data_IF_953290534935
#
_entry.id   IF_953290534935
#
_cell.length_a   1.000
_cell.length_b   1.000
_cell.length_c   1.000
_cell.angle_alpha   90.00
_cell.angle_beta   90.00
_cell.angle_gamma   90.00
#
_symmetry.space_group_name_H-M   'P 1'
#
loop_
_entity.id
_entity.type
_entity.pdbx_description
1 polymer ?
#
# COMPACT_ATOMS: atom_id res chain seq x y z
N UNK A 1 -10.37 6.73 -12.33
CA UNK A 1 -9.58 6.11 -12.10
C UNK A 1 -9.61 4.50 -12.53
N UNK A 2 -8.13 4.02 -12.93
CA UNK A 2 -7.68 2.81 -13.24
C UNK A 2 -6.66 2.04 -13.40
N UNK A 3 -5.60 2.98 -12.66
CA UNK A 3 -4.32 2.43 -12.29
C UNK A 3 -3.98 3.70 -11.36
N UNK A 4 -3.10 3.22 -10.55
CA UNK A 4 -2.58 3.83 -9.57
C UNK A 4 -0.96 3.89 -9.78
N UNK A 5 -0.46 4.64 -9.71
CA UNK A 5 1.39 3.93 -9.08
C UNK A 5 1.42 4.22 -7.86
N UNK A 6 2.63 3.57 -7.24
CA UNK A 6 2.54 3.76 -5.78
C UNK A 6 3.94 3.39 -5.85
N UNK A 7 4.42 4.64 -4.94
CA UNK A 7 6.01 4.59 -4.11
C UNK A 7 5.76 5.12 -2.86
N UNK A 8 6.15 4.23 -1.42
CA UNK A 8 6.43 4.47 -0.53
C UNK A 8 7.78 4.65 0.00
N UNK A 9 8.19 5.28 1.16
CA UNK A 9 9.05 5.14 2.31
C UNK A 9 8.72 4.88 3.74
N UNK A 10 9.01 3.73 4.33
CA UNK A 10 8.86 3.24 5.50
C UNK A 10 9.84 3.31 6.61
N UNK A 11 9.54 3.06 7.96
CA UNK A 11 10.16 3.17 9.24
C UNK A 11 9.68 1.45 9.64
N UNK A 12 10.76 0.81 10.44
CA UNK A 12 10.52 -0.29 11.31
C UNK A 12 12.11 -0.68 11.95
N UNK A 13 11.87 -1.05 13.25
CA UNK A 13 13.08 -0.90 13.81
C UNK A 13 13.37 -2.70 13.96
N UNK A 14 12.29 -3.80 12.97
CA UNK A 14 12.65 -4.87 13.04
C UNK A 14 13.57 -4.85 11.14
N UNK A 15 14.24 -5.42 11.36
CA UNK A 15 15.34 -5.64 10.15
C UNK A 15 14.41 -6.65 9.16
N UNK A 16 13.99 -6.17 7.71
CA UNK A 16 13.23 -6.48 6.70
C UNK A 16 14.55 -7.81 6.40
N UNK A 17 15.22 -7.80 6.24
CA UNK A 17 16.41 -8.97 5.68
C UNK A 17 16.00 -10.17 6.45
N UNK A 18 15.99 -9.90 7.30
CA UNK A 18 16.01 -10.72 8.33
C UNK A 18 15.17 -11.49 8.93
N UNK A 19 13.69 -10.53 8.90
CA UNK A 19 12.49 -11.16 9.62
C UNK A 19 11.40 -11.28 8.19
N UNK A 20 11.56 -10.59 7.47
CA UNK A 20 10.57 -10.38 6.38
C UNK A 20 9.75 -9.02 6.58
N UNK A 21 8.68 -9.24 5.37
CA UNK A 21 7.53 -7.98 5.54
C UNK A 21 6.68 -8.26 6.28
N UNK A 22 6.48 -9.38 7.01
CA UNK A 22 5.18 -9.34 7.87
C UNK A 22 5.71 -8.65 9.56
N UNK A 23 6.94 -9.03 9.41
CA UNK A 23 7.35 -9.12 11.09
C UNK A 23 7.46 -7.75 11.25
N UNK A 24 8.12 -7.29 9.92
CA UNK A 24 8.45 -5.55 10.21
C UNK A 24 7.24 -4.97 10.52
N UNK A 25 6.22 -4.95 9.66
CA UNK A 25 5.25 -3.70 9.64
C UNK A 25 4.19 -4.12 10.65
N UNK A 26 4.50 -5.69 11.75
CA UNK A 26 3.70 -6.20 12.89
C UNK A 26 4.09 -4.79 14.01
N UNK A 27 5.27 -4.47 13.92
CA UNK A 27 6.28 -3.51 15.35
C UNK A 27 5.40 -2.22 15.28
N UNK A 28 5.24 -2.14 16.66
CA UNK A 28 4.77 -1.02 16.73
C UNK A 28 5.32 0.26 16.46
N UNK A 29 6.66 0.42 16.18
CA UNK A 29 7.23 1.20 15.68
C UNK A 29 7.29 1.63 14.19
N UNK A 30 6.57 0.36 13.62
CA UNK A 30 6.68 0.42 11.75
C UNK A 30 5.59 1.95 11.51
N UNK A 31 5.90 2.65 10.56
CA UNK A 31 5.77 4.05 10.12
C UNK A 31 5.72 4.16 8.51
N UNK A 32 4.51 4.50 7.72
CA UNK A 32 5.02 5.00 6.24
C UNK A 32 4.87 6.64 6.59
N UNK A 33 6.47 6.87 6.24
CA UNK A 33 6.97 8.05 6.17
C UNK A 33 6.35 8.98 4.72
N UNK A 34 6.70 8.50 3.43
CA UNK A 34 5.92 8.57 2.29
C UNK A 34 5.33 8.04 1.68
N UNK A 35 4.02 8.71 1.22
CA UNK A 35 3.54 7.81 0.08
C UNK A 35 3.15 8.97 -1.03
N UNK A 36 4.08 8.54 -2.10
CA UNK A 36 4.29 9.03 -3.13
C UNK A 36 3.09 7.82 -4.45
N UNK A 37 2.05 8.93 -5.16
CA UNK A 37 1.53 8.36 -6.14
C UNK A 37 1.02 9.02 -7.36
N UNK A 38 0.91 8.25 -8.66
CA UNK A 38 0.38 8.94 -9.94
C UNK A 38 -0.63 8.06 -10.43
N UNK A 39 -2.36 8.92 -10.46
CA UNK A 39 -3.12 8.64 -11.03
C UNK A 39 -3.33 8.49 -12.63
N UNK A 40 -3.44 7.35 -13.42
CA UNK A 40 -3.63 7.19 -14.96
C UNK A 40 -2.48 7.81 -15.39
N UNK A 41 -1.46 7.88 -15.22
CA UNK A 41 -0.22 8.81 -15.63
C UNK A 41 0.16 9.93 -15.67
N UNK A 42 -0.51 10.37 -14.34
CA UNK A 42 -0.59 11.78 -14.45
C UNK A 42 0.56 12.51 -13.53
N UNK A 43 0.58 13.23 -13.18
CA UNK A 43 2.05 14.14 -12.16
C UNK A 43 2.06 13.12 -10.98
N UNK A 44 3.22 12.91 -10.59
CA UNK A 44 3.51 12.54 -9.20
C UNK A 44 3.11 13.36 -8.06
N UNK A 45 2.06 12.69 -7.01
CA UNK A 45 1.85 13.32 -5.93
C UNK A 45 2.83 13.00 -4.63
N UNK A 46 3.05 13.58 -3.87
CA UNK A 46 4.02 13.07 -2.50
C UNK A 46 3.29 13.25 -1.46
N UNK A 47 2.59 12.63 -0.17
CA UNK A 47 2.15 13.04 0.73
C UNK A 47 3.03 12.63 1.74
N UNK A 48 3.31 13.40 2.56
CA UNK A 48 4.37 13.76 3.54
C UNK A 48 3.94 13.47 4.93
N UNK A 49 3.34 11.73 5.05
CA UNK A 49 2.72 11.43 6.69
C UNK A 49 3.17 11.78 7.35
N UNK A 50 4.68 11.70 7.57
CA UNK A 50 5.41 11.95 9.01
C UNK A 50 5.47 13.05 9.55
N UNK A 51 5.02 14.04 8.42
CA UNK A 51 4.64 15.48 8.61
C UNK A 51 3.23 15.85 8.98
N UNK A 52 2.41 14.50 8.86
CA UNK A 52 0.28 14.99 9.50
C UNK A 52 0.12 15.08 8.06
N UNK A 53 0.95 15.03 6.93
CA UNK A 53 -0.38 15.00 5.69
C UNK A 53 -1.04 13.65 5.64
N UNK A 54 -2.00 13.97 5.11
CA UNK A 54 -3.03 12.94 5.11
C UNK A 54 -3.26 12.32 3.60
N UNK A 55 -3.43 11.08 3.17
CA UNK A 55 -3.91 10.70 1.73
C UNK A 55 -5.33 10.70 1.49
N UNK A 56 -5.68 11.98 0.73
CA UNK A 56 -6.56 11.50 0.12
C UNK A 56 -7.64 10.77 0.07
N UNK A 57 -9.22 10.92 0.73
CA UNK A 57 -9.88 9.69 0.87
C UNK A 57 -10.17 9.24 -0.75
N UNK A 58 -10.19 9.73 -2.03
CA UNK A 58 -10.25 8.96 -3.29
C UNK A 58 -9.35 8.22 -3.50
N UNK A 59 -8.24 8.51 -3.17
CA UNK A 59 -6.58 7.35 -2.70
C UNK A 59 -6.38 6.17 -2.09
N UNK A 60 -7.04 6.61 -0.75
CA UNK A 60 -7.71 5.30 0.34
C UNK A 60 -8.36 4.18 -0.05
N UNK A 61 -10.10 4.88 -1.19
CA UNK A 61 -11.11 4.03 -1.69
C UNK A 61 -10.13 3.05 -2.52
N UNK A 62 -9.63 3.68 -3.84
CA UNK A 62 -8.76 2.96 -4.66
C UNK A 62 -7.77 2.32 -4.43
N UNK A 63 -7.40 2.11 -3.08
CA UNK A 63 -6.09 0.96 -2.31
C UNK A 63 -7.31 -0.07 -1.85
N UNK A 64 -8.74 -0.12 -1.88
CA UNK A 64 -8.88 -1.08 -1.18
C UNK A 64 -10.63 -1.36 -2.72
N UNK A 65 -10.51 -0.78 -3.42
CA UNK A 65 -10.80 -0.93 -5.21
C UNK A 65 -9.97 -2.19 -5.91
N UNK A 66 -10.74 -3.37 -5.92
CA UNK A 66 -10.08 -4.55 -6.93
C UNK A 66 -10.34 -3.95 -8.34
N UNK A 67 -11.07 -3.08 -8.71
CA UNK A 67 -11.37 -2.45 -10.23
C UNK A 67 -10.08 -1.70 -10.65
N UNK A 68 -9.29 -1.05 -9.58
CA UNK A 68 -7.89 -0.42 -9.41
C UNK A 68 -7.00 -1.05 -10.46
N UNK A 69 -6.27 -1.06 -10.68
CA UNK A 69 -4.81 -1.99 -10.60
C UNK A 69 -3.96 -0.44 -10.23
N UNK A 70 -2.85 -1.12 -8.94
CA UNK A 70 -2.13 -0.67 -8.16
C UNK A 70 -1.01 -1.16 -8.40
N UNK A 71 0.03 -0.34 -9.12
CA UNK A 71 1.18 -0.82 -9.69
C UNK A 71 2.91 -0.22 -8.99
N UNK A 72 2.97 -1.25 -8.23
CA UNK A 72 4.42 -0.56 -7.46
C UNK A 72 5.70 -1.51 -7.24
N UNK A 73 6.90 -1.02 -7.76
CA UNK A 73 8.14 -2.03 -7.47
C UNK A 73 8.55 -2.80 -6.82
N UNK A 74 7.92 -3.16 -6.34
CA UNK A 74 7.95 -4.42 -5.12
C UNK A 74 6.48 -4.57 -4.43
N UNK A 75 5.40 -5.05 -5.05
CA UNK A 75 4.28 -5.05 -5.04
C UNK A 75 3.68 -5.61 -3.62
N UNK A 76 4.62 -6.82 -3.11
CA UNK A 76 3.89 -8.18 -1.89
C UNK A 76 4.89 -6.69 -0.68
N UNK A 77 5.49 -5.55 -0.98
CA UNK A 77 5.86 -4.96 0.35
C UNK A 77 5.17 -3.70 0.12
N UNK A 78 4.61 -2.75 -0.84
CA UNK A 78 3.69 -2.24 -0.60
C UNK A 78 2.36 -2.27 -0.73
N UNK A 79 1.98 -3.53 -0.78
CA UNK A 79 0.68 -3.80 -0.22
C UNK A 79 0.90 -4.58 0.66
N UNK A 80 1.47 -5.09 1.90
CA UNK A 80 1.17 -5.48 3.27
C UNK A 80 1.54 -4.01 3.62
N UNK A 81 2.71 -3.41 3.65
CA UNK A 81 2.84 -1.77 4.30
C UNK A 81 1.33 -0.76 4.54
N UNK A 82 0.86 -1.58 3.03
CA UNK A 82 -0.31 -0.35 3.47
C UNK A 82 -1.46 -0.99 3.68
N UNK A 83 -1.86 -2.67 3.52
CA UNK A 83 -2.64 -3.17 4.45
C UNK A 83 -2.64 -2.68 6.44
N UNK A 84 -1.35 -2.66 6.68
CA UNK A 84 -1.25 -2.28 7.66
C UNK A 84 -1.56 -1.34 8.21
N UNK A 85 -1.37 -0.09 7.25
CA UNK A 85 -1.34 1.69 7.31
C UNK A 85 -2.93 1.58 7.54
N UNK A 86 -3.82 0.69 6.77
CA UNK A 86 -5.59 0.50 6.63
C UNK A 86 -5.95 0.62 7.87
N UNK A 87 -5.46 -0.87 8.16
CA UNK A 87 -5.85 -1.26 9.69
C UNK A 87 -5.68 -0.48 11.12
N UNK A 88 -4.54 0.14 10.96
CA UNK A 88 -4.53 0.96 12.00
C UNK A 88 -5.32 2.54 12.14
N UNK A 89 -5.24 2.98 10.81
CA UNK A 89 -5.48 4.72 10.89
C UNK A 89 -7.35 4.22 9.87
N UNK A 90 -7.87 3.27 9.22
CA UNK A 90 -8.83 2.96 8.94
C UNK A 90 -9.43 1.57 8.75
N UNK A 91 -9.63 1.43 10.14
CA UNK A 91 -10.27 0.15 10.38
C UNK A 91 -11.42 -0.51 9.75
N UNK A 92 -12.55 0.93 9.79
CA UNK A 92 -13.72 0.70 9.49
C UNK A 92 -13.58 -0.31 7.73
N UNK A 93 -12.58 1.21 6.92
CA UNK A 93 -12.51 0.49 5.60
C UNK A 93 -12.07 -0.77 5.26
N UNK A 94 -11.53 -1.17 6.00
CA UNK A 94 -10.26 -2.54 5.91
C UNK A 94 -11.13 -3.70 6.26
N UNK A 95 -12.05 -3.58 7.41
CA UNK A 95 -13.14 -4.51 7.51
C UNK A 95 -14.35 -4.32 6.55
N UNK A 96 -14.74 -3.50 5.71
CA UNK A 96 -15.47 -3.39 4.72
C UNK A 96 -15.04 -4.36 3.93
N UNK A 97 -13.94 -3.78 3.45
CA UNK A 97 -13.07 -4.51 2.33
C UNK A 97 -13.39 -5.80 2.64
N UNK A 98 -12.96 -6.32 3.74
CA UNK A 98 -12.41 -7.88 3.79
C UNK A 98 -13.68 -8.51 3.75
N UNK A 99 -15.24 -8.14 4.39
CA UNK A 99 -16.21 -8.63 4.53
C UNK A 99 -17.08 -8.89 2.69
N UNK A 100 -16.39 -7.75 2.28
CA UNK A 100 -17.04 -7.32 0.73
C UNK A 100 -16.50 -8.43 -0.31
N UNK A 101 -15.15 -8.90 -0.35
CA UNK A 101 -14.41 -9.75 -1.09
C UNK A 101 -13.81 -11.18 -0.22
N UNK A 102 -14.80 -11.34 0.86
CA UNK A 102 -15.03 -12.24 1.41
C UNK A 102 -13.46 -13.06 1.61
N UNK A 103 -12.73 -11.97 2.04
CA UNK A 103 -11.35 -12.70 2.25
C UNK A 103 -11.18 -12.82 3.92
N UNK A 104 -10.40 -13.98 4.05
CA UNK A 104 -9.71 -14.50 5.28
C UNK A 104 -8.49 -13.80 5.77
N UNK A 105 -7.45 -13.43 4.73
CA UNK A 105 -6.12 -12.60 4.83
C UNK A 105 -6.83 -11.36 5.75
N UNK A 106 -5.58 -10.86 6.57
CA UNK A 106 -5.39 -9.53 7.30
C UNK A 106 -4.84 -8.57 6.11
N UNK A 107 -4.66 -8.83 5.15
CA UNK A 107 -4.25 -8.02 4.13
C UNK A 107 -4.60 -7.60 2.94
N UNK A 108 -4.82 -7.03 1.96
CA UNK A 108 -4.98 -6.37 0.68
C UNK A 108 -4.83 -7.83 -0.35
N UNK A 109 -5.99 -8.06 -0.65
CA UNK A 109 -5.55 -9.12 -2.44
C UNK A 109 -4.58 -8.65 -3.09
N UNK A 110 -3.72 -9.76 -3.28
CA UNK A 110 -3.02 -9.01 -4.43
C UNK A 110 -3.59 -9.26 -5.98
N UNK A 111 -4.54 -9.06 -6.37
CA UNK A 111 -5.47 -9.38 -7.10
C UNK A 111 -5.32 -7.98 -8.57
N UNK A 112 -5.41 -7.26 -8.01
CA UNK A 112 -5.21 -5.98 -8.46
C UNK A 112 -3.98 -5.47 -8.08
N UNK A 113 -3.04 -5.94 -7.84
CA UNK A 113 -1.87 -5.15 -7.52
C UNK A 113 -0.57 -6.38 -8.57
N UNK A 114 0.23 -5.24 -9.39
CA UNK A 114 1.44 -5.58 -9.94
C UNK A 114 2.77 -4.95 -10.09
N UNK A 115 3.39 -6.12 -10.22
CA UNK A 115 4.80 -5.33 -9.51
C UNK A 115 5.80 -4.94 -10.79
N UNK A 116 6.28 -3.57 -10.85
CA UNK A 116 6.72 -3.01 -11.62
C UNK A 116 8.32 -3.12 -11.47
N UNK A 117 9.18 -3.89 -10.87
CA UNK A 117 10.29 -4.41 -10.73
C UNK A 117 10.54 -5.85 -11.85
N UNK A 118 9.28 -6.22 -12.52
CA UNK A 118 8.90 -7.16 -13.57
C UNK A 118 9.65 -6.49 -14.66
N UNK A 119 8.00 -5.63 -15.18
CA UNK A 119 8.32 -5.03 -15.72
C UNK A 119 9.71 -4.45 -16.52
N UNK A 120 10.38 -3.74 -14.99
CA UNK A 120 11.41 -2.92 -15.61
C UNK A 120 12.99 -3.62 -16.09
N UNK A 121 12.74 -5.11 -15.99
CA UNK A 121 13.45 -5.98 -16.32
C UNK A 121 13.93 -6.42 -17.85
N UNK A 122 12.87 -5.63 -18.49
CA UNK A 122 12.52 -5.38 -19.92
C UNK A 122 12.93 -4.72 -20.29
N UNK A 123 13.27 -3.85 -19.84
CA UNK A 123 13.24 -2.50 -20.15
C UNK A 123 14.64 -2.24 -20.62
#
# INVERSE_FOLDING_TARGET
MRNISIDIETYSDVDLKKCGVYKYVQSPHFEILLFGYSVDGEAVQVVELAQGEEIPDKIIDALTDETVTKWAFNSQFERICLSEYLRRCYPQKFINYSIQEDTVEDYLSPVSWKCTMTWSAYM
#
